data_IF_345234524936
#
_entry.id   IF_345234524936
#
_cell.length_a   1.000
_cell.length_b   1.000
_cell.length_c   1.000
_cell.angle_alpha   90.00
_cell.angle_beta   90.00
_cell.angle_gamma   90.00
#
_symmetry.space_group_name_H-M   'P 1'
#
loop_
_entity.id
_entity.type
_entity.pdbx_description
1 polymer ?
#
# COMPACT_ATOMS: atom_id res chain seq x y z
N UNK A 1 11.31 -11.46 12.46
CA UNK A 1 10.64 -10.52 12.20
C UNK A 1 9.15 -11.04 12.73
N UNK A 2 8.60 -10.52 13.56
CA UNK A 2 6.87 -10.98 13.98
C UNK A 2 5.77 -10.61 13.11
N UNK A 3 5.50 -11.51 12.30
CA UNK A 3 4.25 -12.21 11.32
C UNK A 3 3.17 -11.42 11.73
N UNK A 4 2.73 -10.15 11.71
CA UNK A 4 1.56 -9.81 12.36
C UNK A 4 0.27 -10.15 11.11
N UNK A 5 -1.01 -11.50 11.65
CA UNK A 5 -2.12 -12.25 10.73
C UNK A 5 -3.21 -10.67 10.57
N UNK A 6 -2.71 -10.00 9.48
CA UNK A 6 -3.40 -8.77 9.17
C UNK A 6 -5.00 -9.15 9.03
N UNK A 7 -5.37 -8.91 9.70
CA UNK A 7 -6.94 -9.16 9.40
C UNK A 7 -7.76 -7.59 9.49
N UNK A 8 -7.17 -6.61 9.02
CA UNK A 8 -8.00 -5.59 9.08
C UNK A 8 -7.63 -4.95 7.07
N UNK A 9 -8.90 -4.98 6.70
CA UNK A 9 -9.33 -4.56 5.28
C UNK A 9 -8.34 -3.28 4.48
N UNK A 10 -7.93 -2.04 5.50
CA UNK A 10 -7.41 -1.24 4.88
C UNK A 10 -6.05 -1.12 6.21
N UNK A 11 -5.04 -1.18 5.14
CA UNK A 11 -3.63 -0.98 5.75
C UNK A 11 -3.03 0.26 5.67
N UNK A 12 -2.35 0.48 6.43
CA UNK A 12 -1.66 1.57 6.26
C UNK A 12 -0.19 1.27 5.37
N UNK A 13 0.45 2.68 5.08
CA UNK A 13 1.66 2.80 4.09
C UNK A 13 2.61 1.68 4.89
N UNK A 14 3.05 1.50 6.11
CA UNK A 14 3.70 0.55 6.46
C UNK A 14 3.22 -1.03 6.36
N UNK A 15 1.79 -1.65 6.66
CA UNK A 15 1.90 -2.99 6.24
C UNK A 15 1.42 -3.25 4.53
N UNK A 16 0.80 -1.93 4.20
CA UNK A 16 1.18 -2.13 2.39
C UNK A 16 2.42 -2.58 1.82
N UNK A 17 3.60 -1.95 2.89
CA UNK A 17 4.66 -1.86 2.17
C UNK A 17 5.36 -3.85 2.70
N UNK A 18 5.13 -3.81 3.91
CA UNK A 18 5.24 -5.14 4.29
C UNK A 18 4.78 -6.74 3.50
N UNK A 19 3.56 -6.13 3.06
CA UNK A 19 2.14 -6.85 2.33
C UNK A 19 2.93 -6.98 0.88
N UNK A 20 3.66 -5.83 -0.19
CA UNK A 20 4.13 -5.80 -1.02
C UNK A 20 5.42 -6.25 -1.07
N UNK A 21 6.49 -6.52 0.03
CA UNK A 21 7.24 -6.97 -0.05
C UNK A 21 8.74 -5.87 -0.64
N UNK A 22 8.41 -4.65 -0.44
CA UNK A 22 9.08 -3.30 -0.99
C UNK A 22 8.89 -2.08 0.98
N UNK A 23 9.92 -1.15 0.30
CA UNK A 23 10.19 -0.11 1.39
C UNK A 23 8.77 0.91 1.36
N UNK A 24 8.65 1.36 2.70
CA UNK A 24 7.37 2.43 2.51
C UNK A 24 8.16 3.22 2.24
N UNK A 25 9.06 3.64 1.94
CA UNK A 25 9.89 4.90 1.37
C UNK A 25 9.55 4.72 -0.27
N UNK A 26 9.84 3.46 -1.15
CA UNK A 26 9.03 3.53 -2.34
C UNK A 26 7.76 3.89 -2.42
N UNK A 27 6.78 3.25 -1.35
CA UNK A 27 5.51 3.75 -1.84
C UNK A 27 5.17 5.25 -1.85
N UNK A 28 6.02 6.03 -0.59
CA UNK A 28 5.72 7.41 -0.70
C UNK A 28 6.22 7.90 -1.87
N UNK A 29 7.32 8.06 -2.34
CA UNK A 29 7.68 8.32 -3.65
C UNK A 29 7.07 8.03 -5.01
N UNK A 30 6.25 7.07 -5.01
CA UNK A 30 5.71 6.75 -6.03
C UNK A 30 3.95 7.04 -5.41
N UNK A 31 3.43 7.97 -4.48
CA UNK A 31 2.35 8.06 -4.37
C UNK A 31 2.43 9.48 -4.59
N UNK A 32 3.54 10.52 -4.70
CA UNK A 32 3.72 11.34 -5.37
C UNK A 32 3.36 12.31 -6.70
N UNK A 33 2.69 13.36 -6.76
CA UNK A 33 1.71 13.61 -7.82
C UNK A 33 2.43 13.86 -8.86
N UNK A 34 4.21 14.13 -9.20
CA UNK A 34 4.91 14.44 -10.17
C UNK A 34 5.73 13.21 -10.14
N UNK A 35 5.37 12.04 -9.58
CA UNK A 35 6.47 10.68 -9.65
C UNK A 35 6.04 10.18 -10.94
N UNK A 36 7.30 9.96 -11.54
CA UNK A 36 7.34 9.09 -13.05
C UNK A 36 7.06 8.23 -13.02
N UNK A 37 7.11 7.39 -11.81
CA UNK A 37 6.62 5.91 -11.87
C UNK A 37 5.34 5.62 -10.70
N UNK A 38 4.31 6.05 -10.92
CA UNK A 38 2.91 6.36 -9.93
C UNK A 38 3.51 4.90 -9.09
N UNK A 39 1.99 4.97 -7.46
CA UNK A 39 1.58 4.10 -6.97
C UNK A 39 0.77 3.31 -7.53
N UNK A 40 0.65 2.17 -8.35
CA UNK A 40 -0.45 1.51 -9.06
C UNK A 40 -1.67 1.29 -8.39
N UNK A 41 -2.15 1.89 -7.22
CA UNK A 41 -3.31 1.23 -6.49
C UNK A 41 -3.38 2.90 -5.64
N UNK A 42 -4.73 3.31 -6.04
CA UNK A 42 -5.22 4.51 -5.57
C UNK A 42 -5.31 4.35 -3.75
N UNK A 43 -4.65 5.19 -2.55
CA UNK A 43 -4.71 5.21 -1.69
C UNK A 43 -6.53 5.91 -1.30
N UNK A 44 -6.86 5.05 0.10
CA UNK A 44 -8.37 5.53 0.09
C UNK A 44 -7.53 6.38 1.73
N UNK A 45 -8.36 7.88 1.58
CA UNK A 45 -8.00 9.16 2.42
C UNK A 45 -9.26 8.90 3.95
N UNK A 46 -8.52 8.19 5.08
CA UNK A 46 -9.46 7.86 6.45
C UNK A 46 -9.44 9.14 7.43
N UNK A 47 -9.78 10.19 7.36
CA UNK A 47 -9.01 10.76 7.96
C UNK A 47 -8.19 12.02 7.61
N UNK A 48 -6.77 12.17 8.50
CA UNK A 48 -5.37 12.31 8.03
C UNK A 48 -4.99 11.08 7.34
N UNK A 49 -5.40 9.49 7.94
CA UNK A 49 -4.55 8.85 6.71
C UNK A 49 -4.26 8.31 5.95
N UNK A 50 -3.26 7.84 5.26
CA UNK A 50 -3.40 7.24 3.83
C UNK A 50 -3.57 5.80 4.21
N UNK A 51 -4.29 4.96 3.46
CA UNK A 51 -5.02 3.38 3.88
C UNK A 51 -5.12 3.01 2.43
N UNK A 52 -4.57 1.69 2.29
CA UNK A 52 -4.85 1.00 1.17
C UNK A 52 -5.66 -0.35 1.43
N UNK A 53 -6.63 -0.48 0.64
CA UNK A 53 -7.81 -1.63 0.27
C UNK A 53 -7.06 -3.07 0.17
N UNK A 54 -6.78 -4.37 1.43
CA UNK A 54 -6.29 -5.44 0.55
C UNK A 54 -7.13 -5.87 0.03
N UNK A 55 -8.11 -5.84 -0.40
CA UNK A 55 -8.59 -6.17 -2.09
C UNK A 55 -7.95 -6.08 -3.55
N UNK A 56 -7.77 -4.45 -3.48
CA UNK A 56 -6.99 -3.84 -4.66
C UNK A 56 -5.40 -4.21 -4.41
N UNK A 57 -4.76 -4.59 -3.02
CA UNK A 57 -3.37 -5.45 -3.33
C UNK A 57 -3.77 -6.22 -4.09
N UNK A 58 -4.30 -7.15 -3.89
CA UNK A 58 -4.66 -8.69 -3.66
C UNK A 58 -4.62 -8.73 -5.29
N UNK A 59 -5.67 -7.94 -6.25
CA UNK A 59 -6.07 -7.59 -7.45
C UNK A 59 -4.72 -7.15 -8.02
N UNK A 60 -3.85 -6.48 -7.70
CA UNK A 60 -2.55 -6.17 -8.15
C UNK A 60 -1.39 -6.89 -8.59
N UNK A 61 -1.44 -8.01 -7.50
CA UNK A 61 -0.57 -8.58 -7.40
C UNK A 61 -1.01 -9.93 -8.03
N UNK A 62 -2.70 -10.39 -7.97
CA UNK A 62 -2.89 -11.45 -9.11
C UNK A 62 -2.93 -11.05 -10.50
N UNK A 63 -2.53 -9.57 -11.04
CA UNK A 63 -2.13 -9.06 -12.35
C UNK A 63 -0.81 -8.84 -12.85
N UNK A 64 -0.12 -9.40 -11.59
CA UNK A 64 1.35 -9.48 -12.71
C UNK A 64 1.52 -11.02 -12.70
#
# INVERSE_FOLDING_TARGET
MKTEIITQRLLSVKETAAYLGISPRSIYNRLGRKSKNRFPIKPKRVGRLLKFDRQDLDRYIDSI
#
